data_IF_680863109291
#
_entry.id   IF_680863109291
#
_cell.length_a   1.000
_cell.length_b   1.000
_cell.length_c   1.000
_cell.angle_alpha   90.00
_cell.angle_beta   90.00
_cell.angle_gamma   90.00
#
_symmetry.space_group_name_H-M   'P 1'
#
loop_
_entity.id
_entity.type
_entity.pdbx_description
1 polymer ?
#
# COMPACT_ATOMS: atom_id res chain seq x y z
N UNK A 1 -10.67 31.07 51.15
CA UNK A 1 -11.61 30.97 50.06
C UNK A 1 -11.24 29.79 49.92
N UNK A 2 -11.72 28.41 49.89
CA UNK A 2 -10.99 27.00 48.84
C UNK A 2 -11.31 26.84 47.63
N UNK A 3 -9.95 26.72 46.58
CA UNK A 3 -10.19 26.50 45.47
C UNK A 3 -10.68 24.83 44.93
N UNK A 4 -11.24 24.22 45.13
CA UNK A 4 -11.70 23.47 44.79
C UNK A 4 -11.93 22.52 43.43
N UNK A 5 -11.19 21.64 43.31
CA UNK A 5 -12.17 20.51 42.39
C UNK A 5 -11.19 20.53 40.66
N UNK A 6 -10.64 19.64 40.13
CA UNK A 6 -10.29 19.06 39.35
C UNK A 6 -10.57 18.52 37.96
N UNK A 7 -10.56 18.29 36.66
CA UNK A 7 -10.55 17.05 35.73
C UNK A 7 -12.05 17.29 35.50
N UNK A 8 -12.62 17.45 34.07
CA UNK A 8 -11.92 16.30 33.22
C UNK A 8 -12.12 16.94 31.72
N UNK A 9 -10.84 16.73 30.66
CA UNK A 9 -11.02 17.30 29.30
C UNK A 9 -11.10 15.72 29.02
N UNK A 10 -12.85 15.54 28.30
CA UNK A 10 -12.79 14.57 27.55
C UNK A 10 -12.63 14.29 26.42
N UNK A 11 -11.37 13.55 25.66
CA UNK A 11 -11.45 12.97 24.62
C UNK A 11 -12.70 12.38 23.68
N UNK A 12 -12.50 13.52 22.82
CA UNK A 12 -13.50 12.76 21.53
C UNK A 12 -13.00 12.59 20.15
N UNK A 13 -11.98 11.11 20.52
CA UNK A 13 -11.60 10.99 19.02
C UNK A 13 -12.36 10.43 17.96
N UNK A 14 -12.44 11.54 16.90
CA UNK A 14 -13.42 11.36 15.85
C UNK A 14 -12.85 9.87 14.71
N UNK A 15 -13.22 9.28 15.36
CA UNK A 15 -13.03 7.55 14.58
C UNK A 15 -14.37 7.89 12.83
N UNK A 16 -12.52 8.47 12.25
CA UNK A 16 -12.91 8.56 10.94
C UNK A 16 -13.49 7.24 10.18
N UNK A 17 -14.93 6.90 9.91
CA UNK A 17 -15.60 5.98 9.31
C UNK A 17 -14.66 6.30 7.75
N UNK A 18 -13.84 5.24 7.60
CA UNK A 18 -13.41 4.38 6.26
C UNK A 18 -14.06 4.22 5.15
N UNK A 19 -14.57 5.35 3.96
CA UNK A 19 -15.59 4.93 3.19
C UNK A 19 -14.47 3.91 2.45
N UNK A 20 -15.43 2.28 2.49
CA UNK A 20 -15.21 1.27 1.79
C UNK A 20 -14.91 1.60 0.19
N UNK A 21 -13.94 2.42 -0.48
CA UNK A 21 -14.32 2.13 -1.59
C UNK A 21 -15.16 1.17 -2.35
N UNK A 22 -16.01 0.64 -3.54
CA UNK A 22 -16.74 -0.28 -3.65
C UNK A 22 -15.61 -0.54 -4.69
N UNK A 23 -15.88 -2.42 -4.45
CA UNK A 23 -14.80 -3.16 -4.67
C UNK A 23 -15.18 -3.49 -6.08
N UNK A 24 -13.51 -2.29 -6.98
CA UNK A 24 -13.76 -2.37 -8.62
C UNK A 24 -14.31 -4.21 -9.00
N UNK A 25 -15.14 -4.25 -10.16
CA UNK A 25 -15.09 -5.88 -10.52
C UNK A 25 -13.64 -6.63 -10.64
N UNK A 26 -13.04 -5.79 -11.04
CA UNK A 26 -11.45 -6.57 -11.34
C UNK A 26 -10.65 -5.51 -10.65
N UNK A 27 -9.17 -6.14 -10.33
CA UNK A 27 -8.08 -5.31 -9.25
C UNK A 27 -7.36 -5.24 -10.16
N UNK A 28 -6.66 -4.02 -10.03
CA UNK A 28 -5.20 -3.97 -10.53
C UNK A 28 -4.05 -3.39 -9.53
N UNK A 29 -3.53 -4.21 -8.71
CA UNK A 29 -3.04 -3.43 -7.51
C UNK A 29 -1.26 -3.69 -7.54
N UNK A 30 -0.22 -2.23 -6.91
CA UNK A 30 -0.78 -1.04 -6.77
C UNK A 30 -1.27 -0.65 -7.87
N UNK A 31 -2.24 0.54 -7.80
CA UNK A 31 -2.05 1.76 -8.92
C UNK A 31 -1.93 2.62 -8.06
N UNK A 32 -0.79 3.62 -8.46
CA UNK A 32 -0.35 3.59 -9.47
C UNK A 32 1.08 3.21 -9.44
N UNK A 33 2.23 2.77 -10.23
CA UNK A 33 3.08 2.22 -10.29
C UNK A 33 4.21 2.66 -10.94
N UNK A 34 5.48 2.47 -10.84
CA UNK A 34 6.87 2.80 -12.18
C UNK A 34 6.88 1.93 -12.58
N UNK A 35 7.71 1.74 -14.11
CA UNK A 35 8.58 0.79 -15.10
C UNK A 35 9.50 -0.01 -13.79
N UNK A 36 9.18 -1.49 -14.12
CA UNK A 36 9.55 -2.48 -13.34
C UNK A 36 8.53 -3.34 -12.18
N UNK A 37 7.97 -2.24 -11.70
CA UNK A 37 7.10 -2.57 -10.64
C UNK A 37 6.67 -4.14 -10.57
N UNK A 38 6.28 -4.58 -10.14
CA UNK A 38 5.44 -5.76 -10.17
C UNK A 38 3.64 -5.25 -9.98
N UNK A 39 2.83 -6.24 -10.79
CA UNK A 39 1.29 -5.97 -10.50
C UNK A 39 0.91 -7.19 -10.02
N UNK A 40 -0.28 -6.69 -9.22
CA UNK A 40 -1.29 -7.77 -9.06
C UNK A 40 -2.25 -7.67 -9.61
N UNK A 41 -2.88 -8.85 -10.60
CA UNK A 41 -3.92 -8.85 -11.54
C UNK A 41 -5.34 -9.67 -10.51
N UNK A 42 -6.12 -9.50 -10.71
CA UNK A 42 -7.40 -10.20 -10.35
C UNK A 42 -8.56 -10.09 -10.62
N UNK A 43 -9.27 -11.16 -11.12
CA UNK A 43 -10.71 -11.04 -11.92
C UNK A 43 -11.80 -10.62 -10.25
N UNK A 44 -11.02 -10.41 -8.89
CA UNK A 44 -12.52 -10.32 -7.98
C UNK A 44 -13.29 -11.20 -7.36
N UNK A 45 -12.78 -12.55 -7.85
CA UNK A 45 -13.99 -13.64 -7.71
C UNK A 45 -14.89 -14.01 -9.05
N UNK A 46 -15.28 -12.68 -10.01
CA UNK A 46 -16.05 -12.79 -11.00
C UNK A 46 -15.95 -13.75 -11.97
N UNK A 47 -14.59 -13.94 -12.21
CA UNK A 47 -14.71 -15.37 -13.42
C UNK A 47 -14.66 -16.59 -13.03
N UNK A 48 -15.37 -17.02 -11.75
CA UNK A 48 -15.60 -18.34 -10.83
C UNK A 48 -15.85 -19.42 -12.07
N UNK A 49 -17.41 -19.04 -12.25
CA UNK A 49 -18.07 -19.53 -13.09
C UNK A 49 -18.19 -19.58 -14.53
N UNK A 50 -16.75 -18.96 -14.96
CA UNK A 50 -16.25 -19.09 -16.77
C UNK A 50 -15.18 -19.99 -16.89
N UNK A 51 -14.69 -20.96 -15.42
CA UNK A 51 -13.56 -21.96 -15.57
C UNK A 51 -12.39 -21.48 -15.62
N UNK A 52 -12.10 -19.61 -15.83
CA UNK A 52 -10.84 -19.44 -16.74
C UNK A 52 -10.98 -18.30 -16.59
N UNK A 53 -9.59 -17.39 -16.79
CA UNK A 53 -9.97 -15.51 -17.14
C UNK A 53 -8.30 -15.46 -18.04
N UNK A 54 -8.12 -14.18 -18.81
CA UNK A 54 -7.50 -13.88 -19.16
C UNK A 54 -7.21 -12.18 -19.23
N UNK A 55 -6.02 -11.60 -18.75
CA UNK A 55 -5.37 -10.46 -18.75
C UNK A 55 -5.08 -9.54 -19.89
N UNK A 56 -5.45 -8.90 -20.63
CA UNK A 56 -4.74 -8.25 -21.45
C UNK A 56 -4.39 -6.39 -21.70
N UNK A 57 -3.17 -6.51 -21.94
CA UNK A 57 -3.12 -4.85 -21.57
C UNK A 57 -1.68 -4.90 -22.75
N UNK A 58 -1.44 -3.42 -23.46
CA UNK A 58 -0.60 -2.80 -24.40
C UNK A 58 0.72 -3.15 -23.50
N UNK A 59 0.81 -2.82 -22.24
CA UNK A 59 1.74 -2.81 -21.40
C UNK A 59 2.27 -4.24 -21.41
N UNK A 60 2.31 -5.28 -21.12
CA UNK A 60 2.48 -6.89 -20.97
C UNK A 60 1.99 -7.92 -21.73
N UNK A 61 1.30 -7.46 -22.95
CA UNK A 61 0.24 -8.38 -23.92
C UNK A 61 -0.43 -8.98 -22.77
N UNK A 62 -0.84 -10.25 -23.52
CA UNK A 62 -2.22 -11.27 -22.82
C UNK A 62 -1.46 -12.62 -22.01
N UNK A 63 -2.09 -12.23 -20.52
CA UNK A 63 -1.55 -13.17 -19.07
C UNK A 63 -2.86 -14.10 -18.47
N UNK A 64 -2.81 -15.30 -18.45
CA UNK A 64 -3.69 -16.19 -17.92
C UNK A 64 -3.00 -15.63 -16.44
N UNK A 65 -4.69 -15.68 -15.99
CA UNK A 65 -5.01 -15.74 -14.71
C UNK A 65 -5.58 -17.28 -13.74
N UNK A 66 -5.09 -17.58 -12.89
CA UNK A 66 -4.96 -18.96 -12.21
C UNK A 66 -5.55 -18.69 -10.83
N UNK A 67 -6.01 -19.53 -10.47
CA UNK A 67 -7.00 -19.66 -9.42
C UNK A 67 -5.86 -19.52 -7.77
N UNK A 68 -6.45 -18.61 -6.95
CA UNK A 68 -5.99 -18.10 -6.26
C UNK A 68 -6.77 -17.51 -5.02
N UNK A 69 -6.09 -16.74 -3.42
CA UNK A 69 -7.33 -16.72 -2.61
C UNK A 69 -8.38 -15.87 -2.48
N UNK A 70 -8.54 -15.22 -3.76
CA UNK A 70 -9.74 -14.47 -4.15
C UNK A 70 -10.45 -14.59 -5.69
N UNK A 71 -10.08 -15.29 -6.14
CA UNK A 71 -10.72 -15.62 -7.31
C UNK A 71 -9.12 -16.11 -8.28
N UNK A 72 -9.31 -15.81 -9.26
CA UNK A 72 -8.53 -15.74 -10.07
C UNK A 72 -7.22 -14.67 -10.37
N UNK A 73 -6.24 -14.77 -10.16
CA UNK A 73 -5.05 -14.12 -10.30
C UNK A 73 -3.61 -13.69 -11.05
N UNK A 74 -2.81 -13.05 -11.22
CA UNK A 74 -1.77 -13.28 -11.85
C UNK A 74 -1.25 -11.95 -11.55
N UNK A 75 0.39 -12.27 -11.00
CA UNK A 75 1.28 -11.54 -10.90
C UNK A 75 2.72 -11.27 -12.00
N UNK A 76 2.34 -9.97 -12.84
CA UNK A 76 3.03 -9.60 -14.09
C UNK A 76 3.57 -8.21 -13.16
N UNK A 77 5.12 -8.21 -14.20
CA UNK A 77 5.80 -6.70 -14.18
C UNK A 77 5.99 -6.33 -15.34
N UNK A 78 5.09 -4.95 -14.68
CA UNK A 78 5.64 -3.49 -15.66
C UNK A 78 6.58 -3.72 -16.31
N UNK A 79 6.74 -3.50 -18.02
CA UNK A 79 8.03 -3.09 -18.17
C UNK A 79 8.64 -2.25 -18.01
N UNK A 80 10.51 -2.28 -18.37
CA UNK A 80 11.66 -1.44 -17.84
C UNK A 80 11.51 -0.35 -18.65
N UNK A 81 10.60 -0.30 -19.64
CA UNK A 81 10.89 0.60 -20.68
C UNK A 81 9.14 1.34 -20.97
N UNK A 82 8.41 0.62 -20.33
CA UNK A 82 7.19 1.52 -20.02
C UNK A 82 6.93 3.37 -20.00
N UNK A 83 6.18 3.76 -20.98
CA UNK A 83 5.91 4.95 -21.07
C UNK A 83 4.66 5.23 -19.84
N UNK A 84 5.46 6.73 -19.46
CA UNK A 84 4.41 6.55 -18.02
C UNK A 84 3.00 7.21 -19.23
N UNK A 85 1.66 7.15 -18.17
CA UNK A 85 0.82 7.47 -18.97
C UNK A 85 -0.65 6.55 -18.21
N UNK A 86 -1.79 6.60 -18.62
CA UNK A 86 -2.06 5.71 -18.19
C UNK A 86 -2.59 4.63 -19.56
N UNK A 87 -2.87 3.12 -18.93
CA UNK A 87 -3.24 1.56 -19.61
C UNK A 87 -4.13 1.11 -18.79
N UNK A 88 -4.84 0.65 -20.36
CA UNK A 88 -6.13 -0.37 -20.16
C UNK A 88 -5.59 -1.37 -19.76
N UNK A 89 -6.16 -2.30 -18.75
CA UNK A 89 -6.13 -3.63 -18.70
C UNK A 89 -7.33 -4.18 -18.57
N UNK A 90 -7.55 -5.24 -19.51
CA UNK A 90 -8.71 -5.92 -19.87
C UNK A 90 -8.72 -6.95 -19.14
N UNK A 91 -10.06 -8.07 -18.50
CA UNK A 91 -10.14 -8.97 -17.82
C UNK A 91 -11.17 -9.61 -18.41
N UNK A 92 -10.69 -10.81 -19.24
CA UNK A 92 -11.25 -11.71 -19.95
C UNK A 92 -11.74 -12.34 -19.60
N UNK A 93 -13.37 -13.09 -18.94
CA UNK A 93 -13.85 -14.48 -18.63
C UNK A 93 -13.72 -15.21 -19.65
N UNK A 94 -13.12 -16.62 -19.93
CA UNK A 94 -13.44 -17.47 -20.75
C UNK A 94 -14.90 -17.49 -21.69
N UNK A 95 -15.01 -18.36 -22.62
CA UNK A 95 -16.14 -17.79 -23.55
C UNK A 95 -17.63 -17.91 -22.47
N UNK A 96 -18.53 -17.31 -23.23
CA UNK A 96 -19.74 -16.96 -22.45
C UNK A 96 -19.26 -16.12 -20.96
N UNK A 97 -18.21 -15.57 -20.81
CA UNK A 97 -18.20 -14.65 -19.23
C UNK A 97 -18.41 -13.74 -19.52
N UNK A 98 -18.10 -13.02 -18.74
CA UNK A 98 -18.04 -10.63 -18.64
C UNK A 98 -16.78 -10.18 -18.65
N UNK A 99 -16.37 -9.60 -19.46
CA UNK A 99 -15.21 -8.83 -19.52
C UNK A 99 -15.23 -7.53 -18.84
N UNK A 100 -14.38 -7.01 -18.05
CA UNK A 100 -13.90 -6.18 -17.31
C UNK A 100 -12.77 -5.25 -17.33
N UNK A 101 -12.96 -3.96 -17.13
CA UNK A 101 -11.86 -3.27 -17.55
C UNK A 101 -11.03 -2.30 -17.00
N UNK A 102 -10.39 -1.77 -16.41
CA UNK A 102 -9.50 -0.96 -15.30
C UNK A 102 -8.39 -0.42 -15.73
N UNK A 103 -8.07 0.71 -15.51
CA UNK A 103 -6.72 1.68 -15.56
C UNK A 103 -5.47 1.42 -14.83
N UNK A 104 -4.31 1.18 -15.16
CA UNK A 104 -3.14 0.97 -14.68
C UNK A 104 -2.62 2.56 -15.05
N UNK A 105 -2.20 2.76 -13.62
CA UNK A 105 -1.27 4.06 -14.23
C UNK A 105 -0.19 3.81 -13.79
N UNK A 106 0.96 4.29 -14.94
CA UNK A 106 2.45 4.04 -14.87
C UNK A 106 2.74 5.42 -14.80
N UNK A 107 3.79 6.02 -13.24
CA UNK A 107 4.70 6.93 -13.13
C UNK A 107 5.64 7.42 -14.24
N UNK A 108 6.43 8.57 -13.94
CA UNK A 108 7.58 8.97 -14.27
C UNK A 108 8.46 8.20 -13.07
N UNK A 109 9.42 7.55 -13.08
CA UNK A 109 10.74 6.89 -12.41
C UNK A 109 10.60 5.17 -12.44
N UNK A 110 11.64 5.02 -12.55
CA UNK A 110 12.20 3.23 -12.54
C UNK A 110 12.56 2.46 -10.82
N UNK A 111 11.79 1.32 -10.52
CA UNK A 111 12.50 0.97 -9.62
C UNK A 111 14.19 0.98 -9.31
N UNK A 112 14.75 1.77 -8.93
CA UNK A 112 15.70 1.90 -8.79
C UNK A 112 16.13 1.01 -7.72
N UNK A 113 16.87 -0.33 -7.88
CA UNK A 113 16.85 -1.02 -6.63
C UNK A 113 17.99 -0.09 -5.51
N UNK A 114 17.28 0.28 -4.28
CA UNK A 114 17.54 1.24 -3.81
C UNK A 114 17.47 0.26 -2.15
N UNK A 115 18.67 0.10 -1.84
CA UNK A 115 19.25 -0.18 -0.79
C UNK A 115 18.98 1.66 -0.19
N UNK A 116 17.56 1.91 0.49
CA UNK A 116 17.82 2.84 1.23
C UNK A 116 17.45 2.16 2.86
N UNK A 117 18.26 2.74 3.92
CA UNK A 117 17.76 2.18 4.77
C UNK A 117 16.85 3.65 5.23
N UNK A 118 15.64 3.35 5.76
CA UNK A 118 13.97 4.24 5.89
C UNK A 118 14.37 3.83 7.22
N UNK A 119 15.36 4.70 7.83
CA UNK A 119 15.49 4.39 9.73
C UNK A 119 16.26 5.50 10.01
N UNK A 120 16.05 6.75 9.24
CA UNK A 120 16.26 8.37 9.52
C UNK A 120 14.89 8.77 10.40
N UNK A 121 13.93 8.83 10.69
CA UNK A 121 12.66 8.96 11.58
C UNK A 121 12.63 8.22 12.83
N UNK A 122 13.24 7.13 13.23
CA UNK A 122 13.09 6.25 14.41
C UNK A 122 14.29 6.67 15.04
N UNK A 123 15.75 7.44 14.78
CA UNK A 123 16.61 7.56 15.61
C UNK A 123 16.48 8.93 16.31
N UNK A 124 15.58 9.69 15.84
CA UNK A 124 15.52 11.32 16.36
C UNK A 124 14.72 10.85 18.13
N UNK A 125 13.92 9.49 18.03
CA UNK A 125 13.05 9.55 19.23
C UNK A 125 14.21 8.80 20.69
N UNK A 126 15.44 7.69 20.25
CA UNK A 126 16.20 7.81 20.98
C UNK A 126 17.15 8.71 21.98
N UNK A 127 17.61 9.80 21.20
CA UNK A 127 18.35 11.13 21.61
C UNK A 127 17.48 11.63 22.64
N UNK A 128 16.20 12.14 22.79
CA UNK A 128 15.20 12.55 23.49
C UNK A 128 15.23 11.63 25.01
N UNK A 129 15.03 10.35 24.79
CA UNK A 129 15.03 9.45 26.13
C UNK A 129 16.42 8.78 26.56
N UNK A 130 17.49 9.00 25.43
CA UNK A 130 18.62 9.19 26.60
C UNK A 130 19.44 10.44 26.97
N UNK A 131 18.99 11.49 26.98
CA UNK A 131 19.30 12.65 27.48
C UNK A 131 18.48 13.17 28.91
N UNK A 132 17.96 12.68 29.42
CA UNK A 132 17.06 12.55 30.96
C UNK A 132 17.96 11.59 31.33
N UNK A 133 17.97 10.58 31.27
CA UNK A 133 18.65 9.81 31.91
C UNK A 133 20.45 10.13 32.59
N UNK A 134 20.99 10.56 31.22
CA UNK A 134 22.63 11.46 31.63
C UNK A 134 22.71 12.50 32.51
N UNK A 135 21.17 13.23 32.62
CA UNK A 135 21.45 14.51 33.34
C UNK A 135 21.01 13.76 34.88
N UNK A 136 20.24 13.43 35.00
CA UNK A 136 20.05 12.53 36.23
C UNK A 136 21.06 12.29 37.17
N UNK A 137 22.18 11.17 36.20
CA UNK A 137 23.34 10.80 36.81
C UNK A 137 24.14 11.64 37.06
N UNK A 138 24.44 13.10 36.44
CA UNK A 138 25.69 13.77 36.65
C UNK A 138 24.78 14.68 37.99
N UNK A 139 24.08 14.70 38.36
CA UNK A 139 23.14 15.40 39.77
C UNK A 139 23.39 14.67 40.98
N UNK A 140 23.71 13.15 40.84
CA UNK A 140 23.71 12.34 41.94
C UNK A 140 25.01 12.38 42.42
N UNK A 141 26.17 12.71 41.26
CA UNK A 141 27.30 12.56 41.70
C UNK A 141 28.06 14.20 42.48
N UNK A 142 26.94 15.00 42.13
CA UNK A 142 27.74 16.25 42.56
C UNK A 142 27.22 16.33 44.03
N UNK A 143 26.21 15.86 44.89
CA UNK A 143 25.87 15.88 46.13
C UNK A 143 26.35 14.56 47.04
N UNK A 144 27.51 14.00 46.73
CA UNK A 144 29.05 13.24 47.52
C UNK A 144 30.43 13.85 47.36
N UNK A 145 30.24 15.13 47.99
CA UNK A 145 31.65 15.94 48.37
C UNK A 145 31.26 16.70 49.21
#
# INVERSE_FOLDING_TARGET
>A
MKLAHRAVVALLGAAALGAAAPAAPARVEPDPVVAGQRVHLGDGGRCAAAGGARAVSTLFGPVALRPGAHGLAADVRVPERAAPGRHTVTIRCAPGGETFTETLTVRRGRVEGVDVPQAAGGLALLVLAGGAAYLLRRRGAAARS
#
